data_IF_688121984460
#
_entry.id   IF_688121984460
#
_cell.length_a   1.000
_cell.length_b   1.000
_cell.length_c   1.000
_cell.angle_alpha   90.00
_cell.angle_beta   90.00
_cell.angle_gamma   90.00
#
_symmetry.space_group_name_H-M   'P 1'
#
loop_
_entity.id
_entity.type
_entity.pdbx_description
1 polymer ?
#
# COMPACT_ATOMS: atom_id res chain seq x y z
N UNK A 1 4.77 3.92 -13.25
CA UNK A 1 3.59 4.56 -13.28
C UNK A 1 3.23 4.96 -11.98
N UNK A 2 3.24 4.44 -10.73
CA UNK A 2 2.73 4.32 -9.65
C UNK A 2 4.01 5.65 -8.67
N UNK A 3 5.16 5.37 -9.31
CA UNK A 3 5.89 6.76 -8.67
C UNK A 3 5.95 7.68 -9.13
N UNK A 4 5.27 7.96 -10.79
CA UNK A 4 5.12 9.07 -11.39
C UNK A 4 3.25 9.54 -10.41
N UNK A 5 2.65 8.37 -10.35
CA UNK A 5 1.62 9.10 -9.46
C UNK A 5 1.68 10.19 -8.10
N UNK A 6 2.57 9.26 -7.20
CA UNK A 6 3.10 9.75 -6.13
C UNK A 6 4.22 10.85 -6.00
N UNK A 7 4.35 11.62 -7.54
CA UNK A 7 4.49 13.06 -7.98
C UNK A 7 3.74 14.08 -8.38
N UNK A 8 2.83 13.59 -8.52
CA UNK A 8 1.95 14.71 -8.82
C UNK A 8 0.84 15.65 -7.85
N UNK A 9 0.51 16.45 -7.84
CA UNK A 9 0.28 17.72 -7.29
C UNK A 9 -0.92 17.19 -6.46
N UNK A 10 -2.01 16.26 -7.41
CA UNK A 10 -3.27 15.89 -6.40
C UNK A 10 -3.17 14.90 -5.67
N UNK A 11 -2.15 13.66 -5.78
CA UNK A 11 -1.76 12.57 -4.87
C UNK A 11 -1.04 13.03 -3.65
N UNK A 12 -1.79 13.20 -2.43
CA UNK A 12 -1.58 13.83 -1.27
C UNK A 12 -0.64 13.02 -0.37
N UNK A 13 -1.65 11.58 -0.64
CA UNK A 13 -1.16 10.96 0.20
C UNK A 13 -0.11 10.16 0.93
N UNK A 14 1.43 10.18 -0.37
CA UNK A 14 2.67 10.28 0.40
C UNK A 14 3.59 11.02 0.40
N UNK A 15 2.90 12.35 0.22
CA UNK A 15 3.60 13.57 0.67
C UNK A 15 3.31 13.98 2.09
N UNK A 16 2.18 13.81 2.38
CA UNK A 16 1.42 13.85 4.18
C UNK A 16 1.65 12.81 4.80
N UNK A 17 2.26 11.70 4.38
CA UNK A 17 2.48 10.83 5.46
C UNK A 17 4.50 11.06 5.62
N UNK A 18 4.90 11.08 4.25
CA UNK A 18 6.79 12.06 5.28
C UNK A 18 6.57 12.92 5.71
N UNK A 19 5.74 14.19 5.73
CA UNK A 19 5.77 15.05 6.36
C UNK A 19 4.93 14.21 8.10
N UNK A 20 3.72 13.50 8.31
CA UNK A 20 3.79 13.35 9.56
C UNK A 20 4.79 12.16 10.13
N UNK A 21 5.68 11.52 9.69
CA UNK A 21 6.55 10.92 9.96
C UNK A 21 8.01 11.82 10.45
N UNK A 22 8.17 13.11 9.69
CA UNK A 22 9.07 13.94 9.94
C UNK A 22 8.97 14.53 11.33
N UNK A 23 7.57 14.90 11.45
CA UNK A 23 7.21 16.20 12.04
C UNK A 23 6.94 15.35 13.04
N UNK A 24 6.71 14.37 13.87
CA UNK A 24 5.98 13.49 14.83
C UNK A 24 7.03 12.47 15.08
N UNK A 25 8.19 12.26 14.63
CA UNK A 25 9.66 11.09 14.50
C UNK A 25 10.10 11.66 16.45
N UNK A 26 10.30 12.26 16.59
CA UNK A 26 10.52 12.48 18.24
C UNK A 26 9.46 11.33 19.39
N UNK A 27 8.14 11.76 18.78
CA UNK A 27 7.34 10.82 19.48
C UNK A 27 7.37 9.60 19.56
N UNK A 28 6.80 9.07 17.61
CA UNK A 28 7.78 7.59 17.49
C UNK A 28 8.19 6.90 17.55
N UNK A 29 9.61 7.53 17.90
CA UNK A 29 10.73 7.23 18.48
C UNK A 29 10.71 6.47 19.65
N UNK A 30 10.28 7.59 20.52
CA UNK A 30 9.81 7.64 22.43
C UNK A 30 8.76 6.00 22.28
N UNK A 31 7.74 6.10 21.76
CA UNK A 31 6.94 4.97 21.90
C UNK A 31 7.65 3.80 21.62
N UNK A 32 8.47 3.66 20.53
CA UNK A 32 9.15 2.40 19.70
C UNK A 32 10.10 1.99 20.61
N UNK A 33 10.98 3.02 21.21
CA UNK A 33 12.35 2.82 22.34
C UNK A 33 13.49 2.52 21.17
N UNK A 34 14.65 2.29 21.98
CA UNK A 34 15.99 1.94 21.23
C UNK A 34 15.85 0.75 20.59
N UNK A 35 17.08 0.30 19.72
CA UNK A 35 17.52 -0.59 19.06
C UNK A 35 16.04 -1.42 18.27
N UNK A 36 14.70 -0.84 17.86
CA UNK A 36 13.94 -1.81 17.80
C UNK A 36 14.20 -2.75 15.85
N UNK A 37 14.01 -3.61 15.68
CA UNK A 37 13.51 -4.26 14.80
C UNK A 37 12.57 -3.78 13.90
N UNK A 38 12.83 -3.35 12.34
CA UNK A 38 11.66 -3.00 11.67
C UNK A 38 11.35 -4.08 10.78
N UNK A 39 10.39 -3.85 10.32
CA UNK A 39 9.92 -4.35 9.22
C UNK A 39 8.62 -3.66 8.80
N UNK A 40 8.84 -3.99 6.87
CA UNK A 40 8.11 -3.00 6.23
C UNK A 40 7.63 -3.62 5.38
N UNK A 41 5.64 -3.44 5.00
CA UNK A 41 5.33 -4.30 3.97
C UNK A 41 5.34 -3.78 2.86
N UNK A 42 5.03 -3.98 1.83
CA UNK A 42 5.28 -3.35 0.81
C UNK A 42 6.15 -2.28 0.74
N UNK A 43 7.71 -2.17 0.40
CA UNK A 43 8.57 -1.23 0.43
C UNK A 43 8.92 -0.39 -0.42
N UNK A 44 7.84 -0.72 -1.73
CA UNK A 44 7.83 0.54 -2.32
C UNK A 44 9.12 1.33 -2.60
N UNK A 45 8.95 2.73 -2.46
CA UNK A 45 10.29 3.71 -2.95
C UNK A 45 10.84 3.42 -1.33
N UNK A 46 12.07 3.83 -1.13
CA UNK A 46 13.27 4.16 0.01
C UNK A 46 12.45 5.57 1.22
N UNK A 47 11.87 6.30 0.37
CA UNK A 47 11.81 7.57 0.69
C UNK A 47 10.88 7.55 2.53
N UNK A 48 9.78 6.36 2.50
CA UNK A 48 8.87 6.53 3.94
C UNK A 48 10.07 5.92 4.78
N UNK A 49 10.58 4.57 4.58
CA UNK A 49 11.62 3.79 5.57
C UNK A 49 12.59 4.94 5.98
N UNK A 50 12.98 5.43 4.82
CA UNK A 50 14.84 6.35 4.98
C UNK A 50 13.90 7.78 6.31
N UNK A 51 12.94 8.16 5.89
CA UNK A 51 11.98 9.23 7.29
C UNK A 51 11.63 8.29 8.66
N UNK A 52 11.37 7.31 8.66
CA UNK A 52 11.20 6.84 9.76
C UNK A 52 12.11 6.08 10.47
N UNK A 53 13.26 5.46 9.82
CA UNK A 53 14.75 5.00 10.23
C UNK A 53 15.55 5.92 10.58
N UNK A 54 15.24 7.45 10.23
CA UNK A 54 16.10 8.45 10.52
C UNK A 54 15.06 9.54 11.79
N UNK A 55 14.71 8.90 12.04
CA UNK A 55 13.37 9.26 13.47
C UNK A 55 13.99 8.22 14.86
N UNK A 56 14.17 7.05 14.24
CA UNK A 56 14.21 6.03 15.26
C UNK A 56 15.46 6.10 16.35
N UNK A 57 15.81 5.75 17.08
CA UNK A 57 16.56 5.90 18.03
C UNK A 57 17.50 4.66 17.86
N UNK A 58 18.43 4.47 17.25
CA UNK A 58 19.89 3.40 16.96
C UNK A 58 18.54 1.70 16.19
N UNK A 59 18.39 2.18 15.23
CA UNK A 59 17.27 0.94 14.95
C UNK A 59 18.24 -0.27 14.33
N UNK A 60 18.26 -1.23 14.89
CA UNK A 60 19.37 -2.31 15.10
C UNK A 60 18.77 -3.24 13.66
N UNK A 61 17.40 -3.45 12.98
CA UNK A 61 17.39 -4.19 11.85
C UNK A 61 16.07 -3.62 11.15
N UNK A 62 16.15 -4.00 10.12
CA UNK A 62 15.52 -3.43 8.95
C UNK A 62 15.25 -5.22 8.21
N UNK A 63 13.81 -5.50 7.64
CA UNK A 63 13.33 -6.35 6.98
C UNK A 63 12.74 -5.70 5.74
N UNK A 64 12.62 -5.74 4.82
CA UNK A 64 11.98 -5.25 3.56
C UNK A 64 11.12 -6.78 2.62
N UNK A 65 9.34 -6.12 2.72
CA UNK A 65 8.99 -7.43 2.47
C UNK A 65 8.14 -6.56 1.58
N UNK A 66 8.42 -7.53 -0.28
CA UNK A 66 7.92 -7.23 -1.21
C UNK A 66 7.34 -7.98 -1.90
N UNK A 67 6.33 -8.61 -3.02
CA UNK A 67 6.29 -9.28 -3.95
C UNK A 67 7.24 -8.78 -5.18
N UNK A 68 7.28 -7.75 -5.48
CA UNK A 68 8.15 -6.99 -6.59
C UNK A 68 9.78 -7.38 -6.55
N UNK A 69 10.37 -8.46 -6.81
CA UNK A 69 11.87 -8.36 -6.35
C UNK A 69 12.72 -7.74 -6.64
N UNK A 70 12.64 -6.69 -7.89
CA UNK A 70 13.75 -5.79 -8.81
C UNK A 70 13.20 -4.94 -7.71
N UNK A 71 12.09 -4.08 -7.36
CA UNK A 71 11.79 -2.64 -5.98
C UNK A 71 12.18 -3.48 -4.91
N UNK A 72 12.29 -4.70 -3.89
CA UNK A 72 12.98 -4.85 -3.15
C UNK A 72 14.29 -4.94 -2.77
N UNK A 73 14.93 -5.09 -3.77
CA UNK A 73 16.54 -5.40 -4.06
C UNK A 73 16.94 -3.99 -4.41
N UNK A 74 16.72 -2.84 -4.99
CA UNK A 74 16.71 -1.67 -4.84
C UNK A 74 16.98 -0.84 -3.86
N UNK A 75 15.61 -1.15 -3.16
CA UNK A 75 14.52 -0.16 -2.13
C UNK A 75 15.86 -0.97 -0.60
N UNK A 76 16.24 -2.15 -0.20
CA UNK A 76 16.92 -2.87 0.82
C UNK A 76 18.49 -2.61 0.05
N UNK A 77 19.05 -2.51 -1.10
CA UNK A 77 20.23 -1.78 -1.35
C UNK A 77 20.30 -0.26 -0.81
N UNK A 78 19.24 0.62 -1.12
CA UNK A 78 19.32 1.99 -0.95
C UNK A 78 19.21 2.27 0.29
N UNK A 79 18.51 1.44 1.46
CA UNK A 79 18.36 1.98 3.15
C UNK A 79 20.05 1.12 3.47
N UNK A 80 20.36 -0.26 3.12
CA UNK A 80 21.75 -0.42 3.52
C UNK A 80 22.90 0.27 3.16
N UNK A 81 22.58 1.34 1.93
CA UNK A 81 23.81 2.27 1.79
C UNK A 81 23.68 3.13 3.12
N UNK A 82 22.18 3.96 3.17
CA UNK A 82 21.73 5.17 3.98
C UNK A 82 22.00 5.15 5.11
N UNK A 83 21.89 3.76 5.78
CA UNK A 83 21.82 3.26 7.37
C UNK A 83 22.91 2.29 7.74
N UNK A 84 24.14 2.31 7.10
CA UNK A 84 25.26 1.23 7.36
C UNK A 84 25.11 0.84 8.84
N UNK A 85 25.01 1.11 10.30
CA UNK A 85 24.78 0.76 11.04
C UNK A 85 23.92 -0.35 11.25
N UNK A 86 22.72 -0.51 10.43
CA UNK A 86 21.29 -0.65 10.49
C UNK A 86 21.80 -2.09 9.36
N UNK A 87 21.20 -3.85 10.08
CA UNK A 87 21.11 -5.17 9.54
C UNK A 87 20.03 -5.35 9.00
N UNK A 88 20.16 -4.41 7.16
CA UNK A 88 19.21 -5.13 6.19
C UNK A 88 19.21 -6.19 5.86
N UNK A 89 17.79 -7.14 5.50
CA UNK A 89 17.40 -7.73 4.93
C UNK A 89 16.08 -7.62 4.01
N UNK A 90 16.28 -8.57 2.93
CA UNK A 90 14.78 -8.48 2.53
C UNK A 90 14.37 -9.69 1.74
N UNK A 91 13.04 -9.90 2.02
CA UNK A 91 12.18 -10.93 1.46
C UNK A 91 11.51 -11.34 0.76
N UNK A 92 11.43 -11.68 -0.20
CA UNK A 92 10.41 -11.97 -1.41
C UNK A 92 9.33 -12.38 -1.32
N UNK A 93 8.35 -12.03 -0.98
CA UNK A 93 6.83 -12.70 -0.54
C UNK A 93 5.52 -12.02 -0.78
N UNK A 94 4.19 -12.72 -0.60
CA UNK A 94 2.85 -11.66 -1.15
C UNK A 94 3.01 -11.74 1.39
N UNK A 95 2.74 -10.52 1.67
CA UNK A 95 2.65 -10.13 3.26
C UNK A 95 1.55 -10.92 3.79
N UNK A 96 0.52 -11.13 2.91
CA UNK A 96 -0.65 -11.43 3.09
C UNK A 96 -0.87 -13.16 3.31
N UNK A 97 0.32 -13.97 3.11
CA UNK A 97 0.23 -15.10 3.48
C UNK A 97 1.57 -15.39 4.83
N UNK A 98 2.67 -14.35 4.76
CA UNK A 98 3.48 -14.31 6.02
C UNK A 98 2.83 -14.86 7.25
N UNK A 99 2.93 -15.93 8.05
CA UNK A 99 2.23 -16.34 9.43
C UNK A 99 3.69 -16.61 10.56
N UNK A 100 5.08 -16.45 9.94
CA UNK A 100 6.34 -16.76 10.89
C UNK A 100 6.99 -15.37 10.50
N UNK A 101 7.58 -14.94 11.48
CA UNK A 101 9.25 -13.90 11.54
C UNK A 101 10.35 -15.15 10.94
N UNK A 102 10.83 -14.60 10.01
CA UNK A 102 12.42 -15.38 9.56
C UNK A 102 13.10 -15.56 10.56
N UNK A 103 13.29 -16.68 10.78
CA UNK A 103 14.46 -17.08 12.09
C UNK A 103 15.52 -16.40 12.72
N UNK A 104 15.95 -15.27 11.54
CA UNK A 104 17.33 -14.48 11.82
C UNK A 104 16.78 -12.95 11.86
N UNK A 105 15.88 -12.91 12.13
CA UNK A 105 14.71 -11.06 12.83
C UNK A 105 14.95 -11.30 13.59
N UNK A 106 14.45 -10.14 14.56
CA UNK A 106 14.68 -9.93 15.57
C UNK A 106 15.69 -10.52 16.90
N UNK A 107 16.71 -10.96 16.31
CA UNK A 107 17.55 -11.41 17.56
C UNK A 107 17.96 -10.71 18.43
N UNK A 108 17.55 -9.43 18.65
CA UNK A 108 18.37 -8.26 19.51
C UNK A 108 17.42 -8.84 20.48
N UNK A 109 16.28 -9.45 20.63
CA UNK A 109 15.69 -9.58 21.95
C UNK A 109 14.84 -8.51 21.99
N UNK A 110 14.60 -7.54 20.92
CA UNK A 110 13.41 -6.12 20.88
C UNK A 110 12.53 -6.73 20.29
N UNK A 111 11.12 -6.08 20.67
CA UNK A 111 9.77 -6.10 20.04
C UNK A 111 9.81 -5.46 18.73
N UNK A 112 9.47 -6.62 18.03
CA UNK A 112 9.27 -6.28 16.79
C UNK A 112 8.39 -5.24 16.36
N UNK A 113 8.77 -3.67 15.34
CA UNK A 113 7.35 -3.06 14.60
C UNK A 113 7.40 -3.73 13.22
N UNK A 114 6.32 -3.72 13.17
CA UNK A 114 6.13 -3.49 11.66
C UNK A 114 5.76 -2.55 11.28
N UNK A 115 6.22 -1.44 9.99
CA UNK A 115 5.39 -0.34 9.11
C UNK A 115 5.18 -0.72 7.86
N UNK A 116 3.56 -0.53 7.93
CA UNK A 116 3.26 -0.51 6.89
C UNK A 116 2.32 0.77 6.52
N UNK A 117 2.97 1.64 5.35
CA UNK A 117 2.47 2.56 5.17
C UNK A 117 1.72 2.89 3.91
N UNK A 118 1.58 4.16 2.98
CA UNK A 118 0.84 4.40 2.50
C UNK A 118 -0.82 4.23 1.90
N UNK A 119 -1.65 3.79 3.20
CA UNK A 119 -2.98 3.49 3.17
C UNK A 119 -3.19 2.20 2.47
N UNK A 120 -2.01 1.63 2.25
CA UNK A 120 -2.21 0.20 1.55
C UNK A 120 -3.70 -0.59 2.38
N UNK A 121 -4.12 -0.56 3.55
CA UNK A 121 -5.03 -1.07 4.15
C UNK A 121 -6.43 -0.28 3.38
N UNK A 122 -6.31 0.31 3.11
CA UNK A 122 -7.62 0.80 2.32
C UNK A 122 -7.46 0.19 0.77
N UNK A 123 -7.17 -0.81 0.29
CA UNK A 123 -7.60 -1.37 -0.48
C UNK A 123 -7.98 -2.77 0.05
N UNK A 124 -8.15 -3.05 1.12
CA UNK A 124 -9.13 -3.90 2.12
C UNK A 124 -10.52 -3.60 2.37
N UNK A 125 -11.46 -4.65 2.41
CA UNK A 125 -12.81 -3.96 2.93
C UNK A 125 -12.20 -4.36 4.66
N UNK A 126 -13.14 -3.21 5.21
CA UNK A 126 -13.15 -3.30 6.61
C UNK A 126 -12.68 -4.61 7.11
N UNK A 127 -13.83 -5.21 6.96
CA UNK A 127 -13.59 -6.60 7.44
C UNK A 127 -12.36 -7.42 7.14
N UNK A 128 -11.73 -7.42 5.89
CA UNK A 128 -10.36 -8.50 5.71
C UNK A 128 -8.97 -7.26 6.32
N UNK A 129 -9.55 -5.98 6.45
CA UNK A 129 -8.67 -4.93 7.03
C UNK A 129 -8.54 -5.59 8.97
N UNK A 130 -9.38 -6.01 9.15
CA UNK A 130 -9.81 -6.59 10.72
C UNK A 130 -9.40 -8.15 11.06
N UNK A 131 -8.79 -8.70 9.70
CA UNK A 131 -8.68 -10.06 9.77
C UNK A 131 -7.24 -9.83 9.71
N UNK A 132 -6.02 -8.94 9.00
CA UNK A 132 -4.95 -8.72 8.85
C UNK A 132 -4.74 -8.59 10.25
N UNK A 133 -5.06 -7.17 10.46
CA UNK A 133 -4.80 -6.45 11.72
C UNK A 133 -4.52 -7.68 13.07
N UNK A 134 -5.61 -8.67 12.79
CA UNK A 134 -5.61 -10.01 13.78
C UNK A 134 -3.94 -10.95 13.52
N UNK A 135 -4.02 -11.12 11.90
CA UNK A 135 -3.02 -11.99 11.92
C UNK A 135 -1.37 -11.01 11.95
N UNK A 136 -1.66 -9.64 11.79
CA UNK A 136 -0.35 -9.67 11.84
C UNK A 136 0.33 -9.26 13.91
N UNK A 137 -1.06 -8.79 14.96
CA UNK A 137 -0.77 -9.31 16.17
C UNK A 137 -0.33 -10.69 16.54
N UNK A 138 -0.98 -11.75 16.24
CA UNK A 138 -0.50 -12.86 16.11
C UNK A 138 1.11 -13.16 15.54
N UNK A 139 1.48 -12.38 14.80
CA UNK A 139 2.90 -12.43 13.98
C UNK A 139 3.64 -11.69 14.91
N UNK A 140 3.74 -10.52 15.35
CA UNK A 140 4.45 -9.78 15.91
C UNK A 140 4.19 -10.03 18.06
N UNK A 141 3.53 -10.88 18.03
CA UNK A 141 3.39 -10.94 19.85
C UNK A 141 2.49 -10.09 20.49
N UNK A 142 2.62 -10.53 22.11
CA UNK A 142 1.87 -9.43 23.00
C UNK A 142 2.55 -7.97 22.90
N UNK A 143 3.93 -7.87 22.76
CA UNK A 143 5.06 -7.06 22.76
C UNK A 143 5.39 -5.99 21.75
N UNK A 144 4.70 -6.31 20.46
CA UNK A 144 4.85 -6.28 19.01
C UNK A 144 4.37 -5.07 18.66
N UNK A 145 4.67 -4.31 17.93
CA UNK A 145 3.83 -2.45 17.45
C UNK A 145 3.71 -2.35 16.24
N UNK A 146 2.44 -2.02 15.36
CA UNK A 146 2.35 -1.61 14.17
C UNK A 146 2.44 -0.11 14.11
N UNK A 147 3.25 0.50 13.23
CA UNK A 147 2.66 1.97 12.44
C UNK A 147 2.15 1.83 11.26
N UNK A 148 0.91 2.22 11.01
CA UNK A 148 0.49 2.34 9.98
C UNK A 148 0.10 3.95 9.58
N UNK A 149 -0.07 3.49 8.02
CA UNK A 149 -0.65 4.85 7.13
C UNK A 149 -1.97 4.37 7.28
N UNK A 150 -2.83 5.23 7.46
CA UNK A 150 -4.60 5.06 6.81
C UNK A 150 -4.91 6.38 6.07
N UNK A 151 -5.39 6.82 5.19
CA UNK A 151 -6.19 7.62 4.82
C UNK A 151 -7.24 8.11 5.37
N UNK A 152 -7.67 9.34 5.73
CA UNK A 152 -8.81 9.76 6.44
C UNK A 152 -10.13 10.49 5.08
N UNK A 153 -11.36 10.37 5.47
CA UNK A 153 -12.45 10.79 5.19
C UNK A 153 -11.87 12.31 4.65
N UNK A 154 -12.53 12.76 3.87
CA UNK A 154 -12.19 14.31 3.62
C UNK A 154 -13.19 14.86 2.50
N UNK A 155 -12.82 16.41 1.99
CA UNK A 155 -13.66 16.38 0.97
C UNK A 155 -13.70 15.71 -0.52
N UNK A 156 -14.92 15.33 -0.75
CA UNK A 156 -14.72 14.19 -2.03
C UNK A 156 -14.04 14.84 -3.41
N UNK A 157 -13.66 16.28 -3.58
CA UNK A 157 -13.35 16.53 -4.60
C UNK A 157 -11.85 16.25 -4.63
N UNK A 158 -11.47 16.70 -3.62
CA UNK A 158 -10.15 16.20 -2.81
C UNK A 158 -9.73 14.51 -3.04
N UNK A 159 -10.60 13.99 -2.80
CA UNK A 159 -10.56 12.71 -3.31
C UNK A 159 -10.51 11.83 -4.65
N UNK A 160 -11.54 12.57 -5.07
CA UNK A 160 -11.87 12.23 -6.41
C UNK A 160 -10.41 12.73 -7.47
N UNK A 161 -9.90 13.48 -7.21
CA UNK A 161 -8.65 14.52 -7.66
C UNK A 161 -7.57 13.58 -7.90
N UNK A 162 -7.29 12.70 -6.10
CA UNK A 162 -6.26 11.92 -6.08
C UNK A 162 -6.20 11.10 -6.86
N UNK A 163 -7.11 10.45 -7.20
CA UNK A 163 -7.29 9.17 -8.23
C UNK A 163 -7.70 9.57 -9.54
N UNK A 164 -7.65 10.64 -10.38
CA UNK A 164 -7.51 11.21 -11.60
C UNK A 164 -7.21 12.56 -12.20
N UNK A 165 -5.68 12.66 -11.81
CA UNK A 165 -4.74 13.57 -11.74
C UNK A 165 -4.75 13.93 -13.05
N UNK A 166 -4.69 15.40 -13.35
CA UNK A 166 -4.40 16.27 -14.61
C UNK A 166 -3.61 15.65 -15.54
N UNK A 167 -2.55 14.95 -15.44
CA UNK A 167 -1.27 14.18 -15.99
C UNK A 167 -2.20 13.28 -16.67
N UNK A 168 -2.88 12.39 -15.73
CA UNK A 168 -3.26 10.92 -16.61
C UNK A 168 -2.73 10.11 -15.53
N UNK A 169 -1.83 9.90 -14.90
CA UNK A 169 -0.90 8.86 -14.91
C UNK A 169 -1.32 7.82 -14.37
N UNK A 170 -3.02 7.98 -13.56
CA UNK A 170 -3.23 7.03 -12.43
C UNK A 170 -4.68 6.88 -13.80
N UNK A 171 -4.94 7.36 -14.66
CA UNK A 171 -5.62 6.69 -15.84
C UNK A 171 -4.63 5.51 -16.48
N UNK A 172 -3.40 6.08 -16.79
CA UNK A 172 -2.75 5.12 -17.20
C UNK A 172 -1.69 4.06 -16.69
N UNK A 173 -2.11 3.86 -15.06
CA UNK A 173 -1.85 2.88 -14.57
C UNK A 173 -3.15 1.97 -14.41
N UNK A 174 -4.16 2.38 -14.54
CA UNK A 174 -5.33 1.59 -14.09
C UNK A 174 -5.82 0.50 -16.03
N UNK A 175 -5.46 1.60 -16.60
CA UNK A 175 -5.75 0.42 -18.41
C UNK A 175 -4.12 -0.22 -18.17
N UNK A 176 -3.20 0.01 -17.33
CA UNK A 176 -2.49 -1.00 -17.62
C UNK A 176 -2.74 -2.49 -17.45
N UNK A 177 -3.52 -2.83 -16.69
CA UNK A 177 -4.48 -3.85 -16.33
C UNK A 177 -4.20 -4.53 -17.78
N UNK A 178 -5.50 -3.81 -18.14
CA UNK A 178 -5.56 -4.37 -20.05
C UNK A 178 -4.75 -4.20 -20.97
N UNK A 179 -3.78 -3.63 -20.76
CA UNK A 179 -2.54 -4.06 -21.26
C UNK A 179 -1.67 -5.15 -21.06
N UNK A 180 -1.33 -5.40 -19.88
CA UNK A 180 -1.12 -6.93 -19.01
C UNK A 180 -1.76 -7.79 -19.40
N UNK A 181 -3.32 -7.36 -19.37
CA UNK A 181 -4.22 -8.81 -19.92
C UNK A 181 -3.31 -9.14 -21.59
N UNK A 182 -3.73 -8.68 -22.08
CA UNK A 182 -3.45 -8.45 -23.37
C UNK A 182 -1.70 -8.81 -24.42
N UNK A 183 -1.09 -7.74 -23.53
CA UNK A 183 0.97 -8.55 -23.77
C UNK A 183 0.81 -10.07 -22.59
N UNK A 184 0.72 -10.22 -21.68
CA UNK A 184 0.98 -11.22 -20.52
C UNK A 184 0.34 -12.41 -21.14
N UNK A 185 -1.27 -12.51 -20.77
CA UNK A 185 -1.98 -13.12 -20.54
C UNK A 185 -2.96 -13.91 -22.21
N UNK A 186 -2.20 -12.98 -23.07
CA UNK A 186 -2.60 -13.12 -24.82
C UNK A 186 -4.10 -12.90 -24.95
N UNK A 187 -4.75 -12.19 -24.00
CA UNK A 187 -6.22 -11.74 -23.90
C UNK A 187 -6.53 -11.13 -24.95
N UNK A 188 -7.87 -11.32 -25.21
CA UNK A 188 -7.71 -10.31 -27.11
C UNK A 188 -8.78 -9.26 -26.89
N UNK A 189 -8.12 -8.06 -26.15
CA UNK A 189 -8.76 -6.58 -25.44
C UNK A 189 -8.35 -5.32 -26.45
N UNK A 190 -9.28 -4.53 -27.12
CA UNK A 190 -9.22 -3.25 -27.36
C UNK A 190 -8.89 -2.22 -26.14
N UNK A 191 -7.67 -1.71 -25.93
CA UNK A 191 -7.45 -1.23 -24.58
C UNK A 191 -8.10 0.67 -24.97
N UNK A 192 -7.79 0.47 -25.93
CA UNK A 192 -8.61 2.04 -26.03
C UNK A 192 -9.97 2.30 -26.14
N UNK A 193 -10.60 0.84 -26.17
CA UNK A 193 -12.24 1.15 -26.34
C UNK A 193 -12.67 1.15 -24.50
N UNK A 194 -11.83 1.69 -23.86
CA UNK A 194 -12.11 1.76 -22.42
C UNK A 194 -11.42 3.34 -21.94
N UNK A 195 -11.80 3.72 -20.53
CA UNK A 195 -11.74 4.89 -20.11
C UNK A 195 -11.08 4.70 -18.61
N UNK A 196 -10.74 5.16 -18.02
CA UNK A 196 -10.55 5.24 -16.36
C UNK A 196 -11.78 6.41 -15.95
N UNK A 197 -12.25 5.47 -14.61
CA UNK A 197 -13.13 6.44 -13.78
C UNK A 197 -12.40 6.14 -12.35
N UNK A 198 -12.40 7.01 -11.37
CA UNK A 198 -12.37 7.49 -10.56
C UNK A 198 -13.14 8.30 -9.52
N UNK A 199 -13.93 7.83 -7.76
CA UNK A 199 -15.07 8.73 -7.72
C UNK A 199 -14.98 7.83 -6.28
N UNK A 200 -15.23 8.62 -5.65
CA UNK A 200 -15.09 9.13 -4.14
C UNK A 200 -17.30 8.18 -3.66
N UNK A 201 -16.93 7.37 -3.59
CA UNK A 201 -18.34 6.10 -2.99
C UNK A 201 -18.59 6.47 -1.49
N UNK A 202 -19.24 7.22 -1.38
CA UNK A 202 -19.88 8.28 0.11
C UNK A 202 -20.58 6.94 0.65
N UNK A 203 -21.09 5.77 0.54
CA UNK A 203 -21.78 4.93 1.23
C UNK A 203 -21.14 4.21 1.48
N UNK A 204 -20.14 3.77 0.71
CA UNK A 204 -19.19 2.42 1.12
C UNK A 204 -18.18 3.08 1.82
N UNK A 205 -17.91 4.62 1.23
CA UNK A 205 -16.53 5.33 2.39
C UNK A 205 -15.38 4.77 1.48
N UNK A 206 -15.20 4.70 0.60
CA UNK A 206 -13.60 4.53 -0.41
C UNK A 206 -13.86 5.03 -1.48
N UNK A 207 -12.85 5.39 -1.93
CA UNK A 207 -12.55 5.59 -3.73
C UNK A 207 -12.41 4.37 -4.19
N UNK A 208 -13.38 4.61 -5.65
CA UNK A 208 -14.01 2.95 -6.51
C UNK A 208 -12.94 3.78 -7.76
N UNK A 209 -12.22 2.62 -8.61
CA UNK A 209 -11.54 2.43 -9.64
C UNK A 209 -11.80 1.90 -10.60
N UNK A 210 -12.25 2.36 -11.92
CA UNK A 210 -13.13 1.27 -12.99
C UNK A 210 -12.68 1.65 -14.49
N UNK A 211 -12.12 0.57 -15.10
CA UNK A 211 -12.27 0.76 -16.44
C UNK A 211 -13.33 0.86 -17.05
N UNK A 212 -14.41 1.73 -17.57
CA UNK A 212 -15.54 1.95 -18.28
C UNK A 212 -15.27 1.29 -19.70
N UNK A 213 -16.20 1.15 -20.63
CA UNK A 213 -15.95 0.44 -21.86
C UNK A 213 -17.00 1.23 -22.18
N UNK A 214 -15.97 2.18 -23.69
CA UNK A 214 -16.71 2.86 -24.48
C UNK A 214 -17.72 2.76 -25.51
N UNK A 215 -18.31 1.38 -25.91
CA UNK A 215 -18.96 0.92 -26.98
C UNK A 215 -19.30 -0.88 -26.21
N UNK A 216 -19.83 -1.34 -27.23
CA UNK A 216 -20.57 -2.99 -27.46
C UNK A 216 -19.44 -3.17 -27.68
N UNK A 217 -18.24 -4.02 -26.78
CA UNK A 217 -17.57 -5.19 -27.02
C UNK A 217 -17.45 -6.27 -26.56
N UNK A 218 -16.25 -7.08 -26.58
CA UNK A 218 -15.59 -8.26 -25.56
C UNK A 218 -14.68 -8.18 -25.70
N UNK A 219 -13.98 -8.72 -24.48
CA UNK A 219 -12.54 -9.37 -24.48
C UNK A 219 -12.55 -10.87 -24.40
N UNK A 220 -11.78 -11.37 -25.04
CA UNK A 220 -11.60 -12.94 -25.09
C UNK A 220 -10.05 -13.36 -24.06
N UNK A 221 -10.71 -14.51 -23.06
CA UNK A 221 -9.35 -14.72 -22.26
C UNK A 221 -9.56 -16.44 -21.73
N UNK A 222 -8.64 -16.98 -22.14
CA UNK A 222 -8.62 -18.23 -22.18
C UNK A 222 -10.01 -19.66 -22.88
N UNK A 223 -10.01 -18.49 -24.08
CA UNK A 223 -11.64 -19.70 -24.57
C UNK A 223 -12.86 -18.98 -23.97
N UNK A 224 -12.82 -17.79 -22.42
CA UNK A 224 -14.55 -17.36 -22.47
C UNK A 224 -13.93 -15.69 -23.28
N UNK A 225 -15.39 -15.75 -23.40
CA UNK A 225 -15.55 -14.71 -24.01
C UNK A 225 -16.63 -13.31 -22.96
N UNK A 226 -16.19 -12.52 -22.38
CA UNK A 226 -16.93 -11.33 -21.86
C UNK A 226 -17.47 -10.09 -22.51
N UNK A 227 -18.53 -9.91 -22.66
CA UNK A 227 -19.24 -9.36 -22.87
C UNK A 227 -19.25 -7.82 -22.70
N UNK A 228 -19.33 -6.34 -22.95
CA UNK A 228 -19.56 -5.03 -22.21
C UNK A 228 -20.56 -4.78 -23.13
N UNK A 229 -21.53 -3.71 -22.35
CA UNK A 229 -22.46 -3.00 -23.32
C UNK A 229 -21.71 -1.42 -23.01
N UNK A 230 -22.13 -0.03 -23.72
CA UNK A 230 -21.24 0.92 -23.43
C UNK A 230 -21.62 1.23 -21.64
N UNK A 231 -20.75 2.07 -21.40
CA UNK A 231 -20.82 2.47 -19.83
C UNK A 231 -21.19 1.31 -18.63
N UNK A 232 -20.85 -0.02 -19.67
CA UNK A 232 -20.26 -1.26 -18.46
C UNK A 232 -18.81 -1.17 -17.76
N UNK A 233 -18.73 -1.45 -16.65
CA UNK A 233 -17.59 -1.17 -15.69
C UNK A 233 -16.93 -2.68 -15.52
N UNK A 234 -15.56 -2.28 -15.25
CA UNK A 234 -14.85 -3.63 -14.75
C UNK A 234 -14.04 -2.71 -13.09
N UNK A 235 -14.61 -2.97 -12.59
CA UNK A 235 -14.23 -2.39 -10.67
C UNK A 235 -12.86 -3.17 -10.64
N UNK A 236 -11.82 -1.83 -10.39
CA UNK A 236 -10.52 -2.31 -10.22
C UNK A 236 -9.49 -2.26 -8.82
N UNK A 237 -10.17 -1.50 -8.55
CA UNK A 237 -9.43 -0.78 -7.16
C UNK A 237 -10.22 -0.10 -6.45
N UNK A 238 -10.33 -0.57 -5.07
CA UNK A 238 -11.07 0.21 -3.76
C UNK A 238 -9.89 0.35 -3.05
N UNK A 239 -10.26 2.08 -2.36
CA UNK A 239 -9.20 2.30 -1.32
C UNK A 239 -10.28 3.10 -0.15
N UNK A 240 -10.25 2.16 0.57
CA UNK A 240 -11.18 2.83 1.69
C UNK A 240 -10.30 3.90 2.94
N UNK A 241 -11.52 4.79 3.49
CA UNK A 241 -11.34 6.10 3.64
C UNK A 241 -11.98 6.01 4.91
N UNK A 242 -11.13 6.18 6.48
CA UNK A 242 -11.23 5.84 7.66
C UNK A 242 -11.85 7.33 8.30
N UNK A 243 -12.27 7.26 9.71
CA UNK A 243 -12.33 8.53 10.60
C UNK A 243 -11.29 7.83 11.19
N UNK A 244 -10.79 8.80 12.00
CA UNK A 244 -9.74 7.82 13.59
C UNK A 244 -10.22 7.13 13.75
N UNK A 245 -12.18 7.53 14.74
CA UNK A 245 -12.61 5.89 15.36
C UNK A 245 -13.09 5.04 14.90
N UNK A 246 -13.45 4.68 13.13
CA UNK A 246 -13.33 3.73 12.95
C UNK A 246 -12.47 3.00 12.81
N UNK A 247 -11.03 3.50 12.57
CA UNK A 247 -9.92 2.95 11.92
C UNK A 247 -9.67 1.96 13.47
N UNK A 248 -9.65 3.18 14.64
CA UNK A 248 -8.79 2.63 16.28
C UNK A 248 -10.35 1.35 16.84
N UNK A 249 -11.43 1.71 16.67
CA UNK A 249 -12.11 0.44 16.62
C UNK A 249 -11.70 -0.71 16.05
N UNK A 250 -11.35 -0.83 14.66
CA UNK A 250 -10.97 -2.03 13.91
C UNK A 250 -9.33 -2.48 14.62
N UNK A 251 -8.86 -1.24 14.86
CA UNK A 251 -7.08 -2.07 15.61
C UNK A 251 -7.78 -2.65 16.91
N UNK A 252 -8.41 -2.09 18.00
CA UNK A 252 -8.78 -2.42 19.24
C UNK A 252 -9.29 -4.05 19.05
N UNK A 253 -10.37 -4.00 18.23
CA UNK A 253 -10.97 -5.65 17.52
C UNK A 253 -9.89 -6.60 18.04
N UNK A 254 -8.85 -5.66 17.20
CA UNK A 254 -7.99 -6.92 16.84
C UNK A 254 -6.51 -7.02 17.21
N UNK A 255 -6.56 -6.41 18.89
CA UNK A 255 -5.13 -6.52 19.32
C UNK A 255 -4.55 -5.56 19.58
N UNK A 256 -4.74 -4.29 18.83
CA UNK A 256 -4.05 -3.12 18.41
C UNK A 256 -4.52 -1.83 19.53
#
# INVERSE_FOLDING_TARGET
LFNKICETPEYYVTRTEISLLNNNGTEISALIGAASNVMEYGCGSSLKINALLSALHEPAEYLAIDISHEHLIQTAKSVAKTFPAVKVGALCADFMEIVDLPNKFGGTGKAPLLFFPGSTIGNQTPGEAGQFLGRVRNLLGANGSILIGVDLKKDKNILNRAYDDAEGFTAAFNLNLLKRMKNELKAEVDVGSFYHLAFFNEQQSRVEMHLVSKRAQTITFEGSTFEFLPDETIHTENSYKYSLKEFSKIAENNGF
#
